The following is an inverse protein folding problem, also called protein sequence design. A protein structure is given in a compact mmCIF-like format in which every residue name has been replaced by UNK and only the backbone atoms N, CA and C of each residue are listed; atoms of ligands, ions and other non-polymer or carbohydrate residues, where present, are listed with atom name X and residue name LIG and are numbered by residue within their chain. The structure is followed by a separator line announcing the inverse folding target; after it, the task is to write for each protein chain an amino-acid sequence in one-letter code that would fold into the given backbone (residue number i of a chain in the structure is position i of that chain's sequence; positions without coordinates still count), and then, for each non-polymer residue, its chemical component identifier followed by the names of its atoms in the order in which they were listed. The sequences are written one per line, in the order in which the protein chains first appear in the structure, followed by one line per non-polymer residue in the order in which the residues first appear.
data_IF_024893278790
#
_entry.id   IF_024893278790
#
_cell.length_a   1.000
_cell.length_b   1.000
_cell.length_c   1.000
_cell.angle_alpha   90.00
_cell.angle_beta   90.00
_cell.angle_gamma   90.00
#
_symmetry.space_group_name_H-M   'P 1'
#
loop_
_entity.id
_entity.type
_entity.pdbx_description
1 polymer ?
#
# COMPACT_ATOMS: atom_id res chain seq x y z
N UNK A 1 -11.70 -22.32 12.83
CA UNK A 1 -12.04 -22.55 11.53
C UNK A 1 -11.79 -21.44 11.43
N UNK A 2 -11.13 -21.88 10.24
CA UNK A 2 -10.25 -20.22 9.28
C UNK A 2 -11.07 -19.90 8.49
N UNK A 3 -11.88 -18.67 8.79
CA UNK A 3 -12.93 -17.86 8.26
C UNK A 3 -12.12 -17.16 6.63
N UNK A 4 -12.37 -18.22 5.81
CA UNK A 4 -12.61 -18.03 4.39
C UNK A 4 -12.85 -16.57 4.45
N UNK A 5 -12.66 -15.31 4.31
CA UNK A 5 -12.94 -13.90 4.32
C UNK A 5 -12.71 -13.50 2.55
N UNK A 6 -13.93 -13.45 2.41
CA UNK A 6 -14.19 -13.02 0.63
C UNK A 6 -13.33 -11.38 0.62
N UNK A 7 -12.91 -11.39 -0.73
CA UNK A 7 -12.54 -10.35 -1.36
C UNK A 7 -13.47 -9.42 -0.73
N UNK A 8 -14.93 -9.29 -0.97
CA UNK A 8 -15.68 -8.14 -0.02
C UNK A 8 -15.60 -7.89 1.43
N UNK A 9 -14.79 -8.75 1.92
CA UNK A 9 -14.60 -8.22 3.39
C UNK A 9 -13.75 -7.18 3.56
N UNK A 10 -13.08 -7.56 2.47
CA UNK A 10 -11.37 -6.72 2.17
C UNK A 10 -11.89 -5.43 1.80
N UNK A 11 -13.14 -4.96 0.48
CA UNK A 11 -13.75 -3.95 0.35
C UNK A 11 -14.59 -2.99 1.43
N UNK A 12 -15.30 -4.00 2.15
CA UNK A 12 -16.22 -3.40 3.31
C UNK A 12 -14.81 -2.96 4.25
N UNK A 13 -14.37 -3.54 4.87
CA UNK A 13 -12.88 -3.50 5.99
C UNK A 13 -12.03 -2.33 6.50
N UNK A 14 -11.52 -1.90 4.97
CA UNK A 14 -10.63 -1.31 4.66
C UNK A 14 -11.18 0.16 4.11
N UNK A 15 -10.97 1.31 4.54
CA UNK A 15 -11.63 2.32 4.32
C UNK A 15 -10.56 2.63 3.06
N UNK A 16 -10.90 3.59 1.82
CA UNK A 16 -9.97 4.29 0.80
C UNK A 16 -9.38 5.27 1.34
N UNK A 17 -8.06 5.13 1.16
CA UNK A 17 -7.34 6.81 0.98
C UNK A 17 -7.91 7.90 0.03
N UNK A 18 -8.43 8.82 1.29
CA UNK A 18 -8.27 9.86 0.61
C UNK A 18 -7.88 10.71 -0.86
N UNK A 19 -8.53 11.78 -1.41
CA UNK A 19 -7.47 11.99 -2.10
C UNK A 19 -6.63 13.30 -1.47
N UNK A 20 -6.88 13.81 -0.69
CA UNK A 20 -5.80 14.64 0.29
C UNK A 20 -5.25 14.36 0.96
N UNK A 21 -4.67 12.98 1.30
CA UNK A 21 -4.02 12.24 2.30
C UNK A 21 -4.61 12.06 3.54
N UNK A 22 -5.55 12.66 4.22
CA UNK A 22 -5.76 12.99 5.50
C UNK A 22 -6.35 11.92 6.60
N UNK A 23 -6.78 10.72 5.80
CA UNK A 23 -6.96 9.50 6.31
C UNK A 23 -5.29 8.29 6.46
N UNK A 24 -4.34 8.99 5.61
CA UNK A 24 -2.59 8.33 5.47
C UNK A 24 -2.94 7.56 6.46
N UNK A 25 -2.30 7.96 7.54
CA UNK A 25 -1.75 6.87 8.74
C UNK A 25 -2.71 5.61 8.76
N UNK A 26 -3.83 5.89 9.13
CA UNK A 26 -5.04 4.80 9.62
C UNK A 26 -4.96 4.01 8.13
N UNK A 27 -5.02 4.50 6.90
CA UNK A 27 -5.71 3.86 5.49
C UNK A 27 -4.15 2.88 5.65
N UNK A 28 -2.94 2.90 5.98
CA UNK A 28 -1.59 3.20 5.47
C UNK A 28 -1.65 1.08 6.79
N UNK A 29 -1.70 1.70 7.61
CA UNK A 29 -2.09 0.57 8.83
C UNK A 29 -3.27 -0.23 8.76
N UNK A 30 -4.16 -0.40 8.26
CA UNK A 30 -5.53 -1.05 7.90
C UNK A 30 -5.46 -2.07 6.57
N UNK A 31 -4.55 -1.34 5.46
CA UNK A 31 -4.02 -1.84 4.36
C UNK A 31 -3.35 -2.69 4.49
N UNK A 32 -1.51 -2.44 5.33
CA UNK A 32 -0.84 -3.19 5.62
C UNK A 32 -1.36 -4.89 6.23
N UNK A 33 -2.17 -4.28 7.57
CA UNK A 33 -2.82 -5.77 7.54
C UNK A 33 -3.83 -6.60 6.92
N UNK A 34 -4.42 -5.90 6.49
CA UNK A 34 -5.10 -7.02 5.39
C UNK A 34 -4.44 -7.55 4.12
N UNK A 35 -3.12 -6.70 3.68
CA UNK A 35 -2.55 -6.99 2.86
C UNK A 35 -1.33 -8.57 3.19
N UNK A 36 -1.26 -8.32 5.01
CA UNK A 36 -0.56 -9.36 5.50
C UNK A 36 -1.60 -10.81 5.58
N UNK A 37 -2.75 -10.45 6.07
CA UNK A 37 -3.20 -11.43 5.46
C UNK A 37 -3.61 -12.41 4.69
N UNK A 38 -3.69 -11.39 3.85
CA UNK A 38 -4.02 -12.09 2.07
C UNK A 38 -2.74 -12.64 1.32
N UNK A 39 -1.30 -12.89 2.52
CA UNK A 39 0.17 -13.70 1.98
C UNK A 39 0.05 -12.74 1.09
N UNK A 40 -0.10 -11.50 0.10
CA UNK A 40 0.73 -10.34 -0.15
C UNK A 40 1.53 -9.13 -0.09
N UNK A 41 1.77 -9.51 0.98
CA UNK A 41 2.66 -8.03 2.22
C UNK A 41 4.19 -8.09 1.17
N UNK A 42 4.28 -9.42 1.05
CA UNK A 42 6.29 -10.02 0.52
C UNK A 42 5.82 -8.81 -1.38
N UNK A 43 4.70 -8.93 -2.02
CA UNK A 43 4.93 -7.72 -3.31
C UNK A 43 4.56 -6.26 -2.90
N UNK A 44 4.04 -5.84 -1.69
CA UNK A 44 4.77 -4.22 -1.63
C UNK A 44 5.68 -3.58 -0.80
N UNK A 45 5.74 -5.05 -0.05
CA UNK A 45 7.73 -4.47 0.55
C UNK A 45 9.29 -4.83 -0.47
N UNK A 46 8.67 -5.87 -1.36
CA UNK A 46 9.43 -6.12 -2.68
C UNK A 46 10.66 -7.21 -2.10
N UNK A 47 10.65 -7.84 -0.80
CA UNK A 47 10.96 -9.00 -0.45
C UNK A 47 10.92 -10.04 -1.26
N UNK A 48 9.51 -10.62 -2.16
CA UNK A 48 9.47 -11.58 -3.40
C UNK A 48 9.82 -11.03 -4.07
N UNK A 49 11.13 -10.81 -5.19
CA UNK A 49 11.21 -10.18 -6.39
C UNK A 49 10.95 -10.92 -7.85
N UNK A 50 10.56 -10.70 -9.03
CA UNK A 50 10.17 -11.13 -9.71
C UNK A 50 11.30 -12.55 -9.88
N UNK A 51 10.98 -13.64 -10.23
CA UNK A 51 11.87 -15.03 -10.41
C UNK A 51 12.63 -14.77 -11.71
N UNK A 52 13.69 -14.84 -11.58
CA UNK A 52 14.66 -15.03 -12.97
C UNK A 52 15.06 -16.20 -13.58
N UNK A 53 15.03 -16.46 -14.88
CA UNK A 53 15.56 -17.77 -14.95
C UNK A 53 16.72 -17.96 -14.80
N UNK A 54 17.86 -18.43 -14.15
CA UNK A 54 19.20 -18.86 -13.83
C UNK A 54 19.42 -19.84 -15.06
N UNK A 55 20.09 -19.54 -15.80
CA UNK A 55 21.03 -20.33 -16.35
C UNK A 55 22.04 -20.99 -15.67
N UNK A 56 22.36 -22.17 -15.36
CA UNK A 56 23.68 -22.31 -14.80
C UNK A 56 25.09 -21.65 -15.07
N UNK A 57 26.05 -22.05 -14.39
CA UNK A 57 26.95 -21.49 -14.77
C UNK A 57 27.32 -21.59 -16.29
N UNK A 58 27.94 -20.16 -16.78
CA UNK A 58 28.27 -19.55 -18.59
C UNK A 58 28.17 -20.63 -18.97
N UNK A 59 27.26 -21.12 -20.18
CA UNK A 59 26.99 -21.70 -21.19
C UNK A 59 26.02 -22.56 -21.30
N UNK A 60 25.75 -23.35 -20.57
CA UNK A 60 24.92 -24.37 -20.19
C UNK A 60 23.05 -24.04 -20.23
N UNK A 61 22.33 -24.65 -21.51
CA UNK A 61 21.32 -24.26 -21.73
C UNK A 61 19.84 -24.92 -20.30
N UNK A 62 19.56 -23.92 -19.72
CA UNK A 62 18.59 -24.74 -18.60
C UNK A 62 17.97 -26.19 -18.29
N UNK A 63 18.20 -26.59 -18.07
CA UNK A 63 17.54 -28.23 -17.60
C UNK A 63 15.87 -28.00 -17.91
N UNK A 64 15.30 -28.79 -18.59
CA UNK A 64 13.38 -28.95 -18.43
C UNK A 64 13.11 -28.87 -17.16
N UNK A 65 13.80 -29.60 -15.97
CA UNK A 65 13.23 -29.23 -15.06
C UNK A 65 13.78 -27.64 -14.23
N UNK A 66 14.72 -27.24 -15.04
CA UNK A 66 14.90 -25.68 -14.22
C UNK A 66 13.09 -24.52 -14.96
N UNK A 67 13.12 -24.81 -16.24
CA UNK A 67 12.32 -24.75 -16.71
C UNK A 67 10.93 -24.40 -16.11
N UNK A 68 10.37 -25.92 -15.82
CA UNK A 68 9.41 -25.91 -15.31
C UNK A 68 9.21 -25.34 -13.94
N UNK A 69 10.51 -25.35 -13.40
CA UNK A 69 10.07 -25.20 -11.79
C UNK A 69 10.33 -23.59 -11.92
N UNK A 70 10.96 -22.83 -12.68
CA UNK A 70 10.46 -21.67 -12.75
C UNK A 70 9.12 -21.02 -13.49
N UNK A 71 8.75 -21.37 -14.51
CA UNK A 71 7.37 -21.06 -14.31
C UNK A 71 6.05 -21.21 -14.10
N UNK A 72 6.44 -22.67 -13.16
CA UNK A 72 5.72 -22.54 -12.18
C UNK A 72 5.24 -21.09 -10.84
N UNK A 73 7.04 -21.10 -10.70
CA UNK A 73 7.11 -20.03 -9.75
C UNK A 73 6.94 -18.91 -10.21
N UNK A 74 7.22 -18.65 -11.60
CA UNK A 74 6.42 -17.31 -12.62
C UNK A 74 4.84 -16.92 -12.08
N UNK A 75 4.43 -18.14 -12.37
CA UNK A 75 2.97 -18.39 -12.66
C UNK A 75 2.69 -17.84 -10.92
N UNK A 76 2.76 -18.27 -10.14
CA UNK A 76 2.77 -18.27 -8.72
C UNK A 76 2.73 -16.46 -8.13
N UNK A 77 4.11 -16.41 -8.35
CA UNK A 77 4.49 -14.82 -8.16
C UNK A 77 3.47 -13.49 -8.73
N UNK A 78 2.88 -14.32 -10.95
CA UNK A 78 1.97 -13.59 -11.44
C UNK A 78 1.01 -13.71 -10.66
N UNK A 79 0.49 -14.44 -10.01
CA UNK A 79 -0.95 -14.35 -9.16
C UNK A 79 -0.88 -13.53 -7.95
N UNK A 80 0.05 -13.56 -7.51
CA UNK A 80 0.00 -12.24 -6.22
C UNK A 80 0.18 -11.19 -6.56
N UNK A 81 0.93 -10.98 -7.53
CA UNK A 81 1.12 -9.95 -7.95
C UNK A 81 -0.32 -9.01 -8.69
N UNK A 82 -1.16 -9.78 -9.40
CA UNK A 82 -1.87 -9.27 -9.41
C UNK A 82 -3.29 -9.08 -9.05
N UNK A 83 -3.37 -10.44 -8.13
CA UNK A 83 -4.19 -10.06 -6.29
C UNK A 83 -3.66 -8.34 -5.58
N UNK A 84 -2.39 -8.49 -5.67
CA UNK A 84 -1.85 -7.18 -4.51
C UNK A 84 -2.39 -5.70 -5.68
N UNK A 85 -2.31 -5.93 -6.63
CA UNK A 85 -2.57 -5.03 -7.66
C UNK A 85 -4.18 -4.39 -7.56
N UNK A 86 -5.14 -5.67 -7.59
CA UNK A 86 -5.85 -5.19 -7.78
C UNK A 86 -6.63 -4.93 -6.53
N UNK A 87 -6.43 -5.37 -5.29
CA UNK A 87 -6.42 -4.69 -3.89
C UNK A 87 -6.01 -3.35 -3.65
N UNK A 88 -4.88 -3.13 -4.20
CA UNK A 88 -4.28 -1.51 -4.31
C UNK A 88 -5.40 -0.46 -5.38
N UNK A 89 -5.99 -1.10 -6.25
CA UNK A 89 -6.82 -0.46 -7.01
C UNK A 89 -8.57 0.17 -6.50
N UNK A 90 -8.47 -1.08 -5.80
CA UNK A 90 -9.90 -0.92 -5.23
C UNK A 90 -9.99 -0.04 -3.93
N UNK A 91 -8.58 0.62 -3.67
CA UNK A 91 -8.50 1.58 -2.38
C UNK A 91 -8.09 2.85 -2.70
N UNK A 92 -7.77 3.27 -3.80
CA UNK A 92 -7.06 4.08 -3.96
C UNK A 92 -7.91 5.26 -4.89
N UNK A 93 -8.14 5.96 -4.74
CA UNK A 93 -8.73 6.88 -5.54
C UNK A 93 -7.91 6.99 -7.06
N UNK A 94 -8.67 7.25 -7.86
CA UNK A 94 -8.31 7.70 -9.55
C UNK A 94 -7.40 8.36 -9.85
N UNK A 95 -7.07 9.37 -9.02
CA UNK A 95 -6.17 9.95 -9.07
C UNK A 95 -4.89 10.04 -8.91
N UNK A 96 -5.00 8.82 -8.02
CA UNK A 96 -3.98 8.39 -7.27
C UNK A 96 -3.65 7.45 -8.37
N UNK A 97 -4.18 6.52 -8.44
CA UNK A 97 -4.26 5.67 -9.53
C UNK A 97 -3.81 5.69 -10.63
N UNK A 98 -3.64 7.00 -11.52
CA UNK A 98 -3.27 7.31 -12.56
C UNK A 98 -1.70 7.81 -12.37
N UNK A 99 -1.61 8.11 -11.43
CA UNK A 99 -0.23 8.72 -11.18
C UNK A 99 1.03 7.38 -10.82
N UNK A 100 0.53 6.03 -10.55
CA UNK A 100 1.30 4.95 -9.89
C UNK A 100 0.63 3.46 -11.37
N UNK A 101 -0.34 3.70 -11.80
CA UNK A 101 -0.49 2.70 -12.90
C UNK A 101 1.05 2.40 -13.85
N UNK A 102 1.43 3.50 -14.06
CA UNK A 102 2.45 3.38 -15.49
C UNK A 102 3.92 2.86 -14.79
N UNK A 103 3.99 2.42 -13.54
CA UNK A 103 5.21 1.39 -12.44
C UNK A 103 4.70 0.20 -13.34
N UNK A 104 5.81 -0.50 -12.89
CA UNK A 104 6.10 -1.83 -13.14
C UNK A 104 5.89 -2.71 -12.37
N UNK A 105 5.90 -2.67 -11.05
CA UNK A 105 5.67 -3.65 -9.78
C UNK A 105 4.78 -2.85 -9.26
N UNK A 106 4.18 -3.71 -8.06
CA UNK A 106 3.26 -3.52 -6.79
C UNK A 106 4.15 -2.31 -5.74
N UNK A 107 5.68 -3.47 -5.45
CA UNK A 107 6.41 -2.76 -4.98
C UNK A 107 6.80 -1.08 -4.70
N UNK A 108 7.03 -0.53 -6.49
CA UNK A 108 7.21 0.40 -7.12
C UNK A 108 5.63 1.62 -6.26
N UNK A 109 4.66 0.97 -6.59
CA UNK A 109 3.46 1.88 -7.15
C UNK A 109 3.74 2.17 -5.65
N UNK A 110 3.46 1.04 -4.29
CA UNK A 110 3.16 1.11 -2.65
C UNK A 110 4.46 2.11 -2.11
N UNK A 111 5.64 2.00 -2.95
CA UNK A 111 7.01 2.42 -2.14
C UNK A 111 6.64 4.48 -2.70
N UNK A 112 6.19 4.66 -3.41
CA UNK A 112 5.60 6.04 -4.25
C UNK A 112 4.79 6.63 -3.51
N UNK A 113 3.57 5.78 -3.53
CA UNK A 113 2.50 6.32 -2.43
C UNK A 113 3.24 6.62 -0.97
N UNK A 114 3.73 6.26 -0.67
CA UNK A 114 4.24 5.63 0.99
C UNK A 114 4.87 7.01 1.30
N UNK A 115 6.43 7.16 0.07
CA UNK A 115 6.82 8.67 0.19
C UNK A 115 5.80 9.48 0.54
N UNK A 116 5.00 9.41 -1.09
CA UNK A 116 4.25 10.97 -1.29
C UNK A 116 3.05 11.22 -0.24
N UNK A 117 2.67 10.45 0.46
CA UNK A 117 1.85 10.69 1.34
C UNK A 117 2.11 10.52 3.04
N UNK A 118 3.48 10.21 3.22
CA UNK A 118 3.88 10.19 4.67
C UNK A 118 4.66 11.33 4.62
N UNK A 119 4.81 12.09 3.71
CA UNK A 119 5.43 13.81 3.79
C UNK A 119 4.39 14.41 4.15
N UNK A 120 2.89 14.03 3.31
CA UNK A 120 2.14 14.92 3.56
C UNK A 120 1.25 15.02 4.81
N UNK A 121 1.59 13.96 5.36
CA UNK A 121 0.62 13.44 6.86
C UNK A 121 1.45 14.29 7.62
N UNK A 122 2.98 14.09 7.32
CA UNK A 122 3.92 14.87 8.66
C UNK A 122 4.27 16.36 8.62
N UNK A 123 3.45 17.05 7.22
CA UNK A 123 3.86 18.70 7.10
C UNK A 123 1.93 18.89 7.53
N UNK A 124 0.86 17.90 7.85
CA UNK A 124 -0.32 18.35 7.77
C UNK A 124 -0.40 18.42 9.22
N UNK A 125 0.45 17.69 10.25
CA UNK A 125 0.72 17.72 11.31
C UNK A 125 1.58 18.88 12.20
N UNK A 126 2.45 19.08 10.96
CA UNK A 126 3.15 20.09 11.74
C UNK A 126 2.30 21.37 11.69
N UNK A 127 1.95 21.71 10.46
CA UNK A 127 0.78 22.69 9.88
C UNK A 127 -0.35 22.86 11.35
N UNK A 128 -1.22 21.68 11.76
CA UNK A 128 -2.02 21.70 12.51
C UNK A 128 -0.97 22.00 14.04
N UNK A 129 -0.23 21.77 14.47
CA UNK A 129 0.82 22.15 15.53
C UNK A 129 1.00 23.47 15.67
N UNK A 130 1.26 23.86 14.54
CA UNK A 130 1.92 25.57 14.41
C UNK A 130 0.63 26.38 14.64
N UNK A 131 -0.55 25.95 14.13
CA UNK A 131 -1.99 26.66 14.14
C UNK A 131 -2.06 26.43 15.60
N UNK A 132 -2.39 25.47 16.30
CA UNK A 132 -2.58 25.42 17.82
C UNK A 132 -1.37 26.19 18.44
N UNK A 133 -0.33 26.70 18.36
CA UNK A 133 0.61 26.89 19.53
C UNK A 133 0.41 28.95 18.41
N UNK A 134 -0.16 29.02 17.57
CA UNK A 134 -0.31 30.31 16.78
C UNK A 134 -1.58 30.72 17.61
N UNK A 135 -2.84 29.95 18.10
CA UNK A 135 -4.15 30.34 18.32
C UNK A 135 -3.18 30.79 20.09
N UNK A 136 -3.74 32.22 20.00
CA UNK A 136 -3.88 32.88 21.40
C UNK A 136 -5.33 32.73 22.45
N UNK A 137 -4.99 32.68 23.60
CA UNK A 137 -5.83 33.54 24.37
C UNK A 137 -6.86 34.66 23.96
N UNK A 138 -7.70 34.92 23.83
CA UNK A 138 -8.38 36.17 23.74
C UNK A 138 -9.09 36.37 25.25
N UNK A 139 -8.96 37.56 25.65
CA UNK A 139 -9.43 37.84 27.23
C UNK A 139 -10.19 37.82 27.08
N UNK A 140 -11.47 36.89 27.53
CA UNK A 140 -12.97 37.06 28.03
C UNK A 140 -13.53 36.35 26.69
N UNK A 141 -13.09 35.23 26.50
CA UNK A 141 -13.61 34.31 25.33
C UNK A 141 -14.11 32.80 26.38
N UNK A 142 -15.06 32.35 26.50
CA UNK A 142 -15.71 31.61 27.13
C UNK A 142 -14.99 30.10 26.44
N UNK A 143 -14.31 29.49 27.30
CA UNK A 143 -13.49 28.26 26.94
C UNK A 143 -14.43 27.38 26.87
N UNK A 144 -15.40 27.01 27.48
CA UNK A 144 -16.73 25.85 27.00
C UNK A 144 -17.02 25.87 26.13
N UNK A 145 -17.80 27.29 25.16
CA UNK A 145 -18.42 27.39 23.81
C UNK A 145 -17.57 27.03 22.75
N UNK A 146 -16.50 26.30 22.72
CA UNK A 146 -15.33 26.37 21.77
C UNK A 146 -14.82 24.72 21.74
N UNK A 147 -15.73 23.65 22.82
CA UNK A 147 -15.60 22.10 23.22
C UNK A 147 -16.94 21.85 23.12
N UNK A 148 -18.57 22.24 22.87
CA UNK A 148 -19.65 21.59 22.38
C UNK A 148 -19.69 21.92 20.89
#
# INVERSE_FOLDING_TARGET
TRMSTSLSDFTSGVVKLDADGSNWMMFQSHFTIAVEYRDVLRQFDGTNPKPILSSGEKDTAPTKEQTDAYEKALAEWTKKEKLAKYMLSQKLPDTIWSDCMHKTSVAEMWKDIVIKYSLKSELSQAHLHSEFMAMRYTKGTDLRAEFD
#
